data_IF_179244887232
#
_entry.id   IF_179244887232
#
_cell.length_a   1.000
_cell.length_b   1.000
_cell.length_c   1.000
_cell.angle_alpha   90.00
_cell.angle_beta   90.00
_cell.angle_gamma   90.00
#
_symmetry.space_group_name_H-M   'P 1'
#
loop_
_entity.id
_entity.type
_entity.pdbx_description
1 polymer ?
#
# COMPACT_ATOMS: atom_id res chain seq x y z
N UNK A 1 0.23 8.87 -5.31
CA UNK A 1 -0.51 8.71 -6.29
C UNK A 1 0.10 8.96 -7.26
N UNK A 2 0.00 7.75 -8.96
CA UNK A 2 0.63 8.57 -10.22
C UNK A 2 -0.27 8.35 -10.55
N UNK A 3 -0.68 9.52 -11.83
CA UNK A 3 -1.66 10.08 -12.79
C UNK A 3 -1.13 10.31 -14.21
N UNK A 4 -1.79 9.57 -15.24
CA UNK A 4 -1.75 10.58 -16.14
C UNK A 4 -2.60 10.89 -17.21
N UNK A 5 -2.62 11.83 -18.10
CA UNK A 5 -3.28 12.37 -18.98
C UNK A 5 -3.65 10.95 -20.25
N UNK A 6 -4.65 11.00 -20.35
CA UNK A 6 -5.24 9.66 -21.72
C UNK A 6 -6.69 10.27 -22.59
N UNK A 7 -6.44 9.61 -23.57
CA UNK A 7 -7.72 9.78 -24.50
C UNK A 7 -7.67 8.43 -24.94
N UNK A 8 -9.09 7.62 -24.84
CA UNK A 8 -9.69 6.64 -24.71
C UNK A 8 -10.12 6.11 -26.08
N UNK A 9 -10.49 4.95 -26.61
CA UNK A 9 -10.93 4.65 -27.78
C UNK A 9 -12.35 5.67 -28.38
N UNK A 10 -12.90 5.92 -27.27
CA UNK A 10 -14.34 6.57 -27.80
C UNK A 10 -14.06 8.08 -27.74
N UNK A 11 -12.45 8.53 -27.97
CA UNK A 11 -12.26 9.93 -28.04
C UNK A 11 -12.19 10.41 -26.40
N UNK A 12 -12.61 10.04 -25.67
CA UNK A 12 -13.18 10.93 -24.54
C UNK A 12 -11.82 11.27 -23.06
N UNK A 13 -11.40 12.38 -22.76
CA UNK A 13 -10.30 12.81 -21.90
C UNK A 13 -10.18 12.30 -20.77
N UNK A 14 -9.23 11.10 -20.49
CA UNK A 14 -9.52 10.28 -19.55
C UNK A 14 -7.99 10.93 -18.34
N UNK A 15 -7.98 10.77 -16.73
CA UNK A 15 -7.00 10.31 -15.77
C UNK A 15 -7.00 9.34 -15.74
N UNK A 16 -6.10 8.46 -16.32
CA UNK A 16 -5.72 7.34 -15.80
C UNK A 16 -4.89 7.12 -14.75
N UNK A 17 -5.50 6.13 -13.71
CA UNK A 17 -4.93 6.33 -12.31
C UNK A 17 -4.10 5.35 -12.52
N UNK A 18 -2.24 5.16 -12.76
CA UNK A 18 -1.69 4.36 -12.85
C UNK A 18 -1.03 3.82 -11.61
N UNK A 19 -1.20 4.66 -10.13
CA UNK A 19 -0.97 3.45 -9.27
C UNK A 19 -1.62 4.55 -8.30
N UNK A 20 -2.07 4.13 -7.02
CA UNK A 20 -2.21 4.25 -6.14
C UNK A 20 -1.35 3.71 -4.56
N UNK A 21 -0.58 4.46 -3.94
CA UNK A 21 0.19 3.50 -3.11
C UNK A 21 0.30 4.25 -1.17
N UNK A 22 0.72 3.59 -0.63
CA UNK A 22 0.46 4.55 0.83
C UNK A 22 1.72 3.68 1.76
N UNK A 23 2.94 4.18 1.64
CA UNK A 23 4.23 3.14 2.50
C UNK A 23 3.80 3.53 3.86
N UNK A 24 3.01 4.17 4.57
CA UNK A 24 2.60 4.37 6.18
C UNK A 24 1.59 3.04 6.19
N UNK A 25 0.65 2.85 5.21
CA UNK A 25 -0.39 1.87 5.75
C UNK A 25 0.33 0.50 5.36
N UNK A 26 1.16 0.56 3.96
CA UNK A 26 2.08 -0.64 3.78
C UNK A 26 2.44 -1.22 5.31
N UNK A 27 3.71 -0.23 5.92
CA UNK A 27 4.51 -0.10 7.23
C UNK A 27 3.95 -0.27 8.14
N UNK A 28 2.51 -0.05 8.61
CA UNK A 28 1.39 -0.63 9.33
C UNK A 28 1.12 -1.53 9.35
N UNK A 29 0.91 -2.72 8.01
CA UNK A 29 0.29 -3.69 7.99
C UNK A 29 1.54 -4.83 8.20
N UNK A 30 2.96 -4.48 7.98
CA UNK A 30 3.93 -5.64 8.26
C UNK A 30 4.67 -5.75 9.21
N UNK A 31 4.73 -3.76 10.02
CA UNK A 31 5.35 -3.68 11.33
C UNK A 31 4.46 -3.77 12.54
N UNK A 32 2.89 -3.38 11.90
CA UNK A 32 2.27 -2.98 12.93
C UNK A 32 2.06 -1.69 13.75
N UNK A 33 0.94 -1.05 13.99
CA UNK A 33 0.76 0.68 14.52
C UNK A 33 0.86 0.56 16.06
N UNK A 34 0.93 2.10 16.12
CA UNK A 34 1.50 2.50 17.55
C UNK A 34 0.25 2.65 17.74
N UNK A 35 -0.61 1.83 18.15
CA UNK A 35 -2.01 2.05 18.77
C UNK A 35 -1.94 1.99 20.46
N UNK A 36 -2.81 2.40 21.24
CA UNK A 36 -2.78 2.43 22.79
C UNK A 36 -2.78 0.92 23.35
N UNK A 37 -3.87 0.20 22.49
CA UNK A 37 -3.23 -1.37 22.91
C UNK A 37 -2.09 -1.58 22.99
N UNK A 38 -1.35 -1.22 21.73
CA UNK A 38 -0.08 -1.84 21.46
C UNK A 38 1.08 -1.27 22.17
N UNK A 39 1.03 0.17 22.83
CA UNK A 39 1.45 0.65 23.82
C UNK A 39 1.53 -0.51 25.12
N UNK A 40 0.24 -0.29 25.55
CA UNK A 40 0.05 -0.89 26.54
C UNK A 40 0.48 -3.04 26.51
N UNK A 41 0.76 -3.77 25.32
CA UNK A 41 1.38 -4.96 25.06
C UNK A 41 2.48 -4.62 25.23
N UNK A 42 3.18 -3.52 24.43
CA UNK A 42 4.51 -3.33 24.82
C UNK A 42 5.25 -3.11 26.15
N UNK A 43 4.62 -2.56 26.57
CA UNK A 43 5.21 -1.78 28.46
C UNK A 43 5.03 -3.32 29.12
N UNK A 44 4.06 -4.16 29.05
CA UNK A 44 3.76 -5.22 29.87
C UNK A 44 5.06 -6.87 28.98
N UNK A 45 5.27 -6.98 27.93
CA UNK A 45 6.40 -7.69 27.89
C UNK A 45 7.91 -6.83 27.66
N UNK A 46 8.16 -5.71 28.65
CA UNK A 46 9.31 -4.58 28.98
C UNK A 46 9.47 -4.20 30.27
N UNK A 47 8.22 -4.26 31.10
CA UNK A 47 8.13 -3.92 32.46
C UNK A 47 9.09 -5.04 33.22
N UNK A 48 9.56 -4.33 34.05
CA UNK A 48 10.17 -5.40 35.36
C UNK A 48 9.22 -5.74 36.32
N UNK A 49 9.53 -6.73 36.99
CA UNK A 49 8.27 -7.82 38.10
C UNK A 49 7.79 -6.55 38.92
N UNK A 50 8.68 -5.63 39.70
CA UNK A 50 8.29 -4.64 40.23
C UNK A 50 7.58 -3.45 39.74
N UNK A 51 7.77 -3.13 38.55
CA UNK A 51 6.98 -2.25 38.22
C UNK A 51 5.48 -2.53 37.99
N UNK A 52 4.72 -0.95 38.29
CA UNK A 52 3.16 -0.85 38.09
C UNK A 52 2.49 -1.81 36.94
N UNK A 53 1.42 -1.76 37.27
CA UNK A 53 0.58 -2.16 36.14
C UNK A 53 0.30 -1.01 34.84
N UNK A 54 -0.12 -1.09 33.54
CA UNK A 54 -0.54 -0.24 33.20
C UNK A 54 -1.60 0.55 33.07
N UNK A 55 -2.58 0.13 33.69
CA UNK A 55 -3.64 0.84 34.07
C UNK A 55 -3.38 1.88 35.14
N UNK A 56 -2.42 1.59 35.95
CA UNK A 56 -1.71 2.92 37.11
C UNK A 56 -1.10 3.65 36.86
N UNK A 57 -0.73 3.70 35.61
CA UNK A 57 0.30 4.87 35.04
C UNK A 57 -0.32 6.06 34.80
N UNK A 58 0.11 7.16 35.57
CA UNK A 58 -0.46 8.31 35.05
C UNK A 58 -0.21 8.75 33.96
N UNK A 59 -0.52 9.98 33.18
CA UNK A 59 -0.20 10.11 31.92
C UNK A 59 1.15 10.55 31.80
N UNK A 60 1.61 11.58 32.33
CA UNK A 60 3.31 11.82 32.13
C UNK A 60 3.84 10.49 32.07
N UNK A 61 3.86 9.28 32.82
CA UNK A 61 4.78 8.32 32.71
C UNK A 61 4.07 7.49 31.55
N UNK A 62 2.96 7.29 30.92
CA UNK A 62 2.83 6.69 29.76
C UNK A 62 3.25 7.51 28.89
N UNK A 63 3.49 8.74 28.51
CA UNK A 63 4.57 9.90 27.73
C UNK A 63 6.34 9.38 27.65
N UNK A 64 5.89 9.00 28.48
CA UNK A 64 7.56 8.78 28.68
C UNK A 64 8.06 7.03 28.42
N UNK A 65 6.97 6.39 28.59
CA UNK A 65 7.25 4.76 28.13
C UNK A 65 6.77 5.30 26.46
N UNK A 66 5.44 5.98 26.06
CA UNK A 66 5.63 5.77 24.51
C UNK A 66 6.96 6.47 23.94
N UNK A 67 7.66 7.63 24.48
CA UNK A 67 9.12 8.11 24.08
C UNK A 67 9.77 6.93 24.11
N UNK A 68 10.16 6.43 24.69
CA UNK A 68 10.92 5.28 24.73
C UNK A 68 11.10 3.92 24.00
N UNK A 69 9.45 3.73 23.36
CA UNK A 69 9.00 3.12 22.61
C UNK A 69 9.78 3.67 21.00
N UNK A 70 9.58 4.61 21.10
CA UNK A 70 9.73 5.37 19.93
C UNK A 70 11.18 5.60 19.73
N UNK A 71 12.08 5.80 20.57
CA UNK A 71 13.49 5.92 20.44
C UNK A 71 14.10 4.26 20.42
N UNK A 72 13.42 2.99 19.71
CA UNK A 72 13.88 1.94 19.64
C UNK A 72 14.05 1.34 21.27
N UNK A 73 14.15 1.34 22.50
CA UNK A 73 14.65 0.75 23.47
C UNK A 73 13.99 -0.09 23.39
N UNK A 74 13.90 -1.27 23.04
CA UNK A 74 12.48 -2.92 22.45
C UNK A 74 12.50 -2.80 21.76
N UNK A 75 13.21 -2.68 20.62
CA UNK A 75 12.53 -2.69 19.11
C UNK A 75 11.74 -2.58 18.33
N UNK A 76 10.74 -1.72 19.20
CA UNK A 76 9.27 -1.81 18.25
C UNK A 76 9.13 -0.99 16.74
N UNK A 77 9.36 -1.65 15.61
CA UNK A 77 9.37 -1.12 14.35
C UNK A 77 8.02 -0.48 13.79
N UNK A 78 7.24 -0.77 14.63
CA UNK A 78 6.09 0.08 14.13
C UNK A 78 5.31 1.25 14.10
N UNK A 79 5.26 1.52 13.29
CA UNK A 79 4.73 3.01 12.48
C UNK A 79 3.45 3.41 13.36
N UNK A 80 3.37 5.11 13.54
CA UNK A 80 2.39 5.67 13.90
C UNK A 80 1.16 5.28 13.75
N UNK A 81 0.22 5.30 14.63
CA UNK A 81 -0.88 5.00 14.47
C UNK A 81 -1.67 5.70 13.24
N UNK A 82 -2.71 5.21 12.11
CA UNK A 82 -2.97 6.01 10.78
C UNK A 82 -4.39 5.77 10.86
N UNK A 83 -4.98 6.66 10.42
CA UNK A 83 -6.32 7.21 9.82
C UNK A 83 -6.24 5.88 8.38
N UNK A 84 -7.85 5.53 8.92
CA UNK A 84 -8.14 4.71 7.53
C UNK A 84 -7.41 3.59 7.53
N UNK A 85 -6.86 2.98 8.01
CA UNK A 85 -6.60 1.90 7.90
C UNK A 85 -6.59 0.71 6.86
N UNK A 86 -8.06 0.72 6.67
CA UNK A 86 -8.44 -0.44 6.26
C UNK A 86 -9.31 0.39 4.37
N UNK A 87 -9.58 2.16 4.83
CA UNK A 87 -9.89 2.74 3.66
C UNK A 87 -9.49 3.61 3.18
N UNK A 88 -8.14 4.34 2.86
CA UNK A 88 -7.09 4.95 2.77
C UNK A 88 -7.48 4.97 1.11
N UNK A 89 -7.26 3.67 0.71
CA UNK A 89 -7.52 4.13 -0.72
C UNK A 89 -8.90 4.64 -1.58
N UNK A 90 -9.88 4.13 -0.78
CA UNK A 90 -11.12 4.98 -0.88
C UNK A 90 -11.69 6.59 -0.82
N UNK A 91 -10.02 7.02 -0.02
CA UNK A 91 -9.63 8.54 0.39
C UNK A 91 -9.27 8.88 -1.11
N UNK A 92 -8.04 8.09 -1.62
CA UNK A 92 -7.36 8.67 -2.70
C UNK A 92 -8.11 8.54 -3.80
N UNK A 93 -9.05 7.59 -3.83
CA UNK A 93 -9.94 7.50 -5.33
C UNK A 93 -11.07 8.70 -5.61
N UNK A 94 -11.54 9.08 -4.23
CA UNK A 94 -12.47 10.14 -4.17
C UNK A 94 -12.18 11.30 -4.26
N UNK A 95 -10.71 11.91 -3.88
CA UNK A 95 -9.80 12.55 -4.47
C UNK A 95 -9.53 12.88 -5.65
N UNK A 96 -9.21 11.53 -6.16
CA UNK A 96 -8.67 11.91 -7.92
C UNK A 96 -9.83 11.71 -8.69
N UNK A 97 -11.14 11.45 -8.21
CA UNK A 97 -12.22 11.80 -8.85
C UNK A 97 -12.77 13.34 -9.17
N UNK A 98 -12.45 13.63 -7.62
CA UNK A 98 -12.70 15.29 -7.73
C UNK A 98 -12.02 15.59 -8.07
N UNK A 99 -10.63 15.80 -8.91
CA UNK A 99 -9.50 16.23 -9.80
C UNK A 99 -9.86 16.16 -10.72
N UNK A 100 -10.24 15.06 -11.30
CA UNK A 100 -10.64 14.42 -12.50
C UNK A 100 -12.31 15.48 -12.82
N UNK A 101 -13.21 15.73 -12.29
CA UNK A 101 -14.35 16.59 -12.27
C UNK A 101 -13.95 18.13 -11.81
N UNK A 102 -12.62 18.75 -11.54
CA UNK A 102 -12.45 19.92 -11.70
C UNK A 102 -11.85 20.37 -12.99
N UNK A 103 -10.68 19.71 -13.44
CA UNK A 103 -10.23 19.55 -14.55
C UNK A 103 -10.55 19.02 -15.59
N UNK A 104 -11.73 18.81 -15.81
CA UNK A 104 -12.60 18.95 -16.93
C UNK A 104 -12.60 17.14 -17.92
N UNK A 105 -11.52 16.18 -16.82
CA UNK A 105 -11.73 15.32 -17.52
C UNK A 105 -13.01 14.80 -17.64
N UNK A 106 -13.35 13.67 -18.80
CA UNK A 106 -14.25 12.98 -19.00
C UNK A 106 -14.96 11.56 -18.37
N UNK A 107 -13.75 11.25 -17.86
CA UNK A 107 -13.17 9.85 -17.13
C UNK A 107 -12.80 9.80 -16.28
N UNK A 108 -12.41 8.43 -15.34
CA UNK A 108 -11.01 8.46 -14.70
C UNK A 108 -11.12 6.72 -14.78
N UNK A 109 -9.71 6.76 -15.26
CA UNK A 109 -9.55 5.36 -15.48
C UNK A 109 -8.39 4.37 -14.79
N UNK A 110 -8.47 3.23 -14.36
CA UNK A 110 -7.78 2.51 -13.42
C UNK A 110 -7.05 1.54 -14.26
N UNK A 111 -5.68 1.21 -14.38
CA UNK A 111 -4.18 0.04 -14.69
C UNK A 111 -5.18 -1.33 -14.02
N UNK A 112 -5.03 -2.04 -15.03
CA UNK A 112 -5.25 -3.78 -14.28
C UNK A 112 -4.25 -4.18 -13.38
N UNK A 113 -4.70 -5.07 -12.66
CA UNK A 113 -3.50 -5.94 -11.70
C UNK A 113 -2.51 -6.52 -12.61
N UNK A 114 -2.96 -7.18 -13.96
CA UNK A 114 -1.63 -7.54 -15.00
C UNK A 114 -0.57 -6.25 -15.02
N UNK A 115 -1.22 -5.36 -15.84
CA UNK A 115 -0.36 -3.97 -15.77
C UNK A 115 0.49 -3.62 -14.62
N UNK A 116 -0.18 -3.33 -13.88
CA UNK A 116 0.73 -3.45 -12.58
C UNK A 116 1.63 -4.48 -12.10
N UNK A 117 1.76 -5.70 -12.11
CA UNK A 117 2.20 -7.06 -11.70
C UNK A 117 3.33 -6.83 -12.85
N UNK A 118 3.06 -6.40 -14.35
CA UNK A 118 4.11 -5.87 -15.30
C UNK A 118 5.24 -5.27 -15.40
N UNK A 119 4.81 -4.00 -13.97
CA UNK A 119 5.93 -3.25 -14.24
C UNK A 119 6.82 -3.69 -12.70
N UNK A 120 6.26 -4.53 -12.29
CA UNK A 120 7.09 -5.15 -10.69
C UNK A 120 7.66 -6.47 -11.55
N UNK A 121 7.73 -6.45 -12.68
CA UNK A 121 8.13 -7.68 -13.03
C UNK A 121 9.70 -8.09 -13.32
N UNK A 122 10.18 -8.73 -12.28
CA UNK A 122 11.96 -8.76 -12.11
C UNK A 122 11.78 -9.36 -13.26
N UNK A 123 11.25 -9.96 -13.63
CA UNK A 123 12.06 -10.54 -15.04
C UNK A 123 13.21 -9.96 -15.92
N UNK A 124 12.39 -8.36 -16.01
CA UNK A 124 12.87 -7.56 -16.85
C UNK A 124 14.24 -6.86 -16.44
N UNK A 125 14.55 -6.86 -15.12
CA UNK A 125 15.43 -6.33 -14.80
C UNK A 125 16.55 -7.03 -13.94
N UNK A 126 16.06 -8.40 -14.14
CA UNK A 126 17.08 -9.29 -13.03
C UNK A 126 17.17 -10.58 -14.17
N UNK A 127 18.20 -11.06 -14.49
CA UNK A 127 18.41 -12.38 -15.27
C UNK A 127 18.18 -13.53 -14.26
N UNK A 128 19.24 -13.60 -13.15
CA UNK A 128 19.09 -14.42 -12.74
C UNK A 128 18.99 -14.21 -10.92
N UNK A 129 18.36 -14.91 -10.03
CA UNK A 129 18.44 -15.13 -8.60
C UNK A 129 18.42 -16.29 -7.88
N UNK A 130 19.98 -16.41 -7.52
CA UNK A 130 20.49 -17.66 -6.97
C UNK A 130 20.72 -17.52 -5.48
N UNK A 131 20.79 -18.60 -4.92
CA UNK A 131 21.20 -19.24 -3.33
C UNK A 131 22.37 -20.33 -3.64
N UNK A 132 23.33 -19.72 -3.92
CA UNK A 132 24.84 -20.60 -3.64
C UNK A 132 25.15 -21.36 -2.76
N UNK A 133 24.11 -20.58 -0.79
CA UNK A 133 24.64 -21.87 -0.23
C UNK A 133 23.53 -21.45 1.01
N UNK A 134 23.31 -22.06 2.18
CA UNK A 134 22.37 -21.92 3.18
C UNK A 134 23.55 -22.73 4.41
N UNK A 135 23.21 -22.03 5.47
CA UNK A 135 24.44 -21.98 6.40
C UNK A 135 23.72 -23.12 7.41
N UNK A 136 23.87 -23.58 8.31
CA UNK A 136 23.21 -24.19 9.61
C UNK A 136 22.48 -23.42 10.09
N UNK A 137 23.01 -21.84 10.86
CA UNK A 137 21.76 -21.18 11.52
C UNK A 137 20.52 -20.90 10.46
N UNK A 138 20.06 -20.99 9.24
CA UNK A 138 19.21 -20.64 8.45
C UNK A 138 19.59 -19.35 7.49
N UNK A 139 20.61 -18.48 7.81
CA UNK A 139 21.00 -17.64 7.17
C UNK A 139 21.61 -18.44 5.62
N UNK A 140 22.02 -17.44 4.71
CA UNK A 140 21.96 -17.78 2.84
C UNK A 140 22.78 -16.63 2.46
N UNK A 141 23.36 -17.28 1.77
CA UNK A 141 23.82 -16.24 0.18
C UNK A 141 22.98 -16.01 -0.68
N UNK A 142 23.00 -14.65 -0.92
CA UNK A 142 21.62 -14.71 -2.72
C UNK A 142 22.56 -14.02 -3.10
N UNK A 143 22.56 -14.17 -4.51
CA UNK A 143 23.38 -13.55 -5.49
C UNK A 143 22.01 -13.24 -6.84
N UNK A 144 22.63 -11.98 -6.96
CA UNK A 144 21.10 -11.68 -7.65
C UNK A 144 21.84 -10.58 -8.95
N UNK A 145 21.88 -11.20 -10.37
CA UNK A 145 22.28 -10.77 -11.86
C UNK A 145 21.44 -10.00 -12.31
N UNK A 146 21.56 -8.94 -12.22
CA UNK A 146 20.69 -7.84 -13.27
C UNK A 146 21.02 -8.39 -14.93
N UNK A 147 20.02 -7.78 -15.70
CA UNK A 147 20.22 -7.44 -17.09
C UNK A 147 20.80 -6.86 -17.50
N UNK A 148 21.56 -5.81 -16.93
CA UNK A 148 22.88 -4.53 -16.64
C UNK A 148 23.22 -4.52 -15.36
N UNK A 149 24.71 -4.33 -15.77
CA UNK A 149 25.47 -4.21 -14.13
C UNK A 149 25.98 -5.08 -13.51
N UNK A 150 26.17 -4.85 -12.72
CA UNK A 150 27.21 -5.71 -11.85
C UNK A 150 26.35 -6.71 -11.12
N UNK A 151 27.20 -7.94 -10.88
CA UNK A 151 26.00 -8.99 -10.04
C UNK A 151 26.30 -8.34 -8.06
N UNK A 152 24.81 -8.55 -7.63
CA UNK A 152 24.60 -7.75 -6.34
C UNK A 152 25.09 -9.15 -5.43
N UNK A 153 25.32 -9.28 -4.24
CA UNK A 153 25.68 -10.41 -3.51
C UNK A 153 25.56 -9.90 -2.04
N UNK A 154 24.29 -10.84 -1.49
CA UNK A 154 23.82 -10.27 -0.22
C UNK A 154 24.15 -11.60 0.51
N UNK A 155 24.22 -11.42 2.15
CA UNK A 155 23.80 -12.59 2.58
C UNK A 155 22.68 -12.02 4.05
N UNK A 156 21.89 -12.95 3.87
CA UNK A 156 20.49 -12.90 4.83
C UNK A 156 20.43 -13.76 5.92
N UNK A 157 19.86 -13.25 6.82
CA UNK A 157 19.37 -13.92 7.83
C UNK A 157 18.27 -15.33 7.87
N UNK A 158 18.45 -15.58 8.94
CA UNK A 158 17.24 -16.70 9.29
C UNK A 158 15.71 -16.26 9.27
N UNK A 159 15.84 -14.74 9.25
CA UNK A 159 14.70 -13.69 9.54
C UNK A 159 14.02 -12.96 8.10
N UNK A 160 14.78 -12.95 7.04
CA UNK A 160 14.71 -12.11 5.84
C UNK A 160 15.60 -11.16 5.98
N UNK A 161 16.70 -10.69 7.00
CA UNK A 161 16.70 -9.59 6.92
C UNK A 161 18.30 -9.36 6.58
N UNK A 162 18.81 -8.22 5.55
CA UNK A 162 20.23 -8.14 5.01
C UNK A 162 20.89 -7.96 5.62
N UNK A 163 22.12 -8.55 5.93
CA UNK A 163 22.85 -8.83 6.79
C UNK A 163 24.57 -7.92 6.19
N UNK A 164 24.34 -7.81 4.93
CA UNK A 164 25.90 -7.40 3.89
C UNK A 164 26.59 -8.57 3.58
N UNK A 165 26.60 -8.53 2.29
CA UNK A 165 28.07 -9.11 1.80
C UNK A 165 28.27 -8.45 0.09
N UNK A 166 29.62 -8.73 0.47
CA UNK A 166 29.93 -8.11 -1.12
C UNK A 166 29.83 -6.52 -1.30
N UNK A 167 30.16 -6.35 -2.74
CA UNK A 167 30.34 -5.26 -3.70
C UNK A 167 28.50 -5.32 -3.71
N UNK A 168 28.17 -3.50 -3.47
CA UNK A 168 26.38 -3.42 -3.53
C UNK A 168 25.85 -3.97 -2.41
N UNK A 169 26.22 -4.39 -1.74
CA UNK A 169 24.77 -4.74 -0.79
C UNK A 169 24.64 -3.78 0.55
N UNK A 170 25.83 -3.13 0.26
CA UNK A 170 25.64 -1.88 1.65
C UNK A 170 24.35 -1.24 2.19
N UNK A 171 23.72 -0.70 0.76
CA UNK A 171 22.63 0.38 0.40
C UNK A 171 21.58 -1.01 0.80
N UNK A 172 20.98 -2.51 0.44
CA UNK A 172 20.50 -3.10 1.21
C UNK A 172 20.34 -3.64 2.88
N UNK A 173 21.84 -3.07 3.46
CA UNK A 173 21.85 -3.54 4.82
C UNK A 173 21.18 -3.28 5.53
N UNK A 174 20.25 -4.13 6.60
CA UNK A 174 19.52 -3.90 7.35
C UNK A 174 17.72 -3.99 7.05
N UNK A 175 17.73 -4.13 5.78
CA UNK A 175 16.41 -4.44 4.78
C UNK A 175 16.41 -5.80 4.70
N UNK A 176 14.40 -6.04 4.52
CA UNK A 176 13.95 -7.28 4.86
C UNK A 176 14.03 -7.78 2.61
N UNK A 177 14.85 -8.92 2.72
CA UNK A 177 14.81 -9.48 1.63
C UNK A 177 13.54 -9.22 0.69
N UNK A 178 12.34 -9.23 1.42
CA UNK A 178 10.99 -8.88 0.68
C UNK A 178 11.12 -7.31 -0.01
N UNK A 179 11.97 -6.45 0.92
CA UNK A 179 12.38 -4.91 0.15
C UNK A 179 13.10 -5.07 -1.23
N UNK A 180 13.73 -5.37 -1.20
CA UNK A 180 14.86 -5.73 -2.45
C UNK A 180 14.12 -6.52 -3.23
N UNK A 181 13.72 -7.73 -3.37
CA UNK A 181 13.25 -8.13 -4.51
C UNK A 181 11.65 -8.65 -4.50
N UNK A 182 11.17 -8.22 -3.48
CA UNK A 182 9.55 -8.33 -3.54
C UNK A 182 9.14 -9.62 -2.90
N UNK A 183 8.34 -9.52 -1.92
CA UNK A 183 7.89 -10.79 -1.35
C UNK A 183 7.63 -12.12 -1.89
N UNK A 184 7.02 -12.46 -2.96
CA UNK A 184 6.47 -13.27 -3.83
C UNK A 184 7.92 -14.30 -3.96
N UNK A 185 9.05 -13.33 -4.30
CA UNK A 185 10.18 -13.78 -4.80
C UNK A 185 11.38 -14.13 -3.37
N UNK A 186 11.36 -13.26 -2.74
CA UNK A 186 11.84 -13.59 -1.45
C UNK A 186 11.17 -14.38 0.05
N UNK A 187 9.95 -14.48 -0.46
CA UNK A 187 9.44 -16.30 0.40
C UNK A 187 10.02 -17.11 -0.19
N UNK A 188 10.35 -17.30 -1.78
CA UNK A 188 10.67 -18.47 -2.74
C UNK A 188 12.19 -18.78 -2.10
N UNK A 189 13.00 -17.52 -2.45
CA UNK A 189 14.43 -17.53 -1.61
C UNK A 189 14.59 -17.81 -0.54
N UNK A 190 13.90 -17.39 0.73
CA UNK A 190 13.76 -18.17 2.22
C UNK A 190 13.67 -19.21 1.97
N UNK A 191 12.82 -19.86 1.40
CA UNK A 191 12.30 -21.65 1.61
C UNK A 191 13.47 -22.46 0.59
N UNK A 192 14.31 -21.54 -0.25
CA UNK A 192 15.12 -22.57 -1.42
C UNK A 192 16.34 -23.35 -0.71
N UNK A 193 16.81 -24.64 -0.78
CA UNK A 193 17.92 -25.10 -1.00
C UNK A 193 19.19 -24.74 -1.56
N UNK A 194 20.46 -24.74 -1.37
CA UNK A 194 21.67 -24.25 -1.61
C UNK A 194 21.78 -24.79 -2.87
N UNK A 195 22.46 -24.08 -3.70
CA UNK A 195 22.04 -23.97 -5.63
C UNK A 195 21.14 -23.96 -6.32
N UNK A 196 20.25 -23.64 -5.58
CA UNK A 196 18.83 -23.23 -6.08
C UNK A 196 18.75 -22.07 -7.00
N UNK A 197 18.02 -21.72 -8.30
CA UNK A 197 18.17 -20.39 -9.63
C UNK A 197 17.04 -20.23 -9.65
N UNK A 198 16.66 -18.57 -9.73
CA UNK A 198 15.19 -18.28 -10.45
C UNK A 198 15.49 -17.76 -11.39
N UNK A 199 14.79 -18.03 -12.47
CA UNK A 199 14.90 -17.20 -13.37
C UNK A 199 13.75 -16.97 -14.43
N UNK A 200 13.44 -16.16 -15.38
CA UNK A 200 12.29 -16.19 -16.39
C UNK A 200 11.58 -16.11 -15.60
N UNK A 201 10.59 -17.13 -15.91
CA UNK A 201 9.03 -17.17 -14.84
C UNK A 201 9.05 -17.13 -13.36
N UNK A 202 10.28 -18.02 -13.38
CA UNK A 202 10.22 -17.91 -11.52
C UNK A 202 10.12 -16.66 -11.05
N UNK A 203 11.24 -15.51 -11.81
CA UNK A 203 11.08 -14.22 -11.62
C UNK A 203 10.19 -13.10 -11.82
N UNK A 204 8.92 -13.94 -12.28
CA UNK A 204 7.91 -12.59 -12.81
C UNK A 204 7.07 -13.37 -11.20
N UNK A 205 6.79 -12.03 -10.93
CA UNK A 205 6.04 -12.00 -9.86
C UNK A 205 4.46 -12.14 -10.08
N UNK A 206 4.11 -12.85 -9.16
CA UNK A 206 2.48 -13.23 -9.16
C UNK A 206 1.19 -12.44 -8.87
N UNK A 207 1.58 -11.43 -8.35
CA UNK A 207 0.98 -9.89 -8.35
C UNK A 207 -0.18 -10.00 -7.85
N UNK A 208 -0.74 -10.96 -6.97
CA UNK A 208 -1.51 -11.36 -6.66
C UNK A 208 -2.48 -10.49 -6.11
N UNK A 209 -1.39 -9.94 -4.77
CA UNK A 209 -2.32 -8.86 -4.43
C UNK A 209 -2.82 -7.53 -4.96
N UNK A 210 -2.22 -7.10 -6.07
CA UNK A 210 -2.22 -5.96 -7.12
C UNK A 210 -3.21 -6.51 -7.91
N UNK A 211 -3.53 -8.09 -8.16
CA UNK A 211 -4.45 -7.83 -9.13
C UNK A 211 -6.02 -7.87 -7.91
N UNK A 212 -5.73 -7.87 -7.09
CA UNK A 212 -6.86 -8.12 -5.71
C UNK A 212 -7.26 -6.63 -5.90
N UNK A 213 -6.58 -5.50 -5.90
CA UNK A 213 -6.58 -4.12 -5.58
C UNK A 213 -7.15 -3.62 -6.89
N UNK A 214 -6.43 -4.10 -8.18
CA UNK A 214 -6.92 -2.84 -9.31
C UNK A 214 -8.08 -3.80 -9.93
N UNK A 215 -8.21 -5.33 -9.64
CA UNK A 215 -8.85 -5.68 -10.72
C UNK A 215 -10.90 -6.13 -9.66
N UNK A 216 -10.43 -6.06 -8.92
CA UNK A 216 -11.85 -6.05 -7.76
C UNK A 216 -11.76 -5.06 -6.85
N UNK A 217 -10.89 -4.31 -5.96
CA UNK A 217 -11.44 -3.30 -4.47
C UNK A 217 -11.55 -2.25 -5.23
N UNK A 218 -10.68 -1.71 -6.19
CA UNK A 218 -10.89 -0.39 -6.44
C UNK A 218 -12.07 -0.10 -7.67
N UNK A 219 -12.17 -1.25 -8.67
CA UNK A 219 -13.14 -0.87 -9.67
C UNK A 219 -14.63 -1.24 -8.59
N UNK A 220 -14.42 -2.09 -7.95
CA UNK A 220 -15.63 -2.45 -7.00
C UNK A 220 -16.47 -0.82 -6.35
N UNK A 221 -15.29 -0.38 -5.14
CA UNK A 221 -15.58 0.97 -4.55
C UNK A 221 -15.73 1.84 -5.98
N UNK A 222 -15.91 1.88 -6.88
CA UNK A 222 -15.71 3.35 -7.84
C UNK A 222 -16.96 2.59 -8.66
N UNK A 223 -17.38 1.91 -8.84
CA UNK A 223 -18.65 1.44 -9.20
C UNK A 223 -19.88 1.38 -8.02
N UNK A 224 -19.82 1.42 -7.08
CA UNK A 224 -20.48 1.69 -5.66
C UNK A 224 -20.41 3.42 -5.15
N UNK A 225 -19.38 3.77 -5.95
CA UNK A 225 -19.24 5.34 -5.26
C UNK A 225 -20.31 6.40 -6.57
N UNK A 226 -19.66 5.42 -7.91
CA UNK A 226 -20.48 6.13 -9.41
C UNK A 226 -21.82 6.20 -8.96
N UNK A 227 -22.76 5.12 -8.66
CA UNK A 227 -24.01 4.65 -8.69
C UNK A 227 -24.43 5.81 -7.90
N UNK A 228 -24.15 6.84 -6.81
CA UNK A 228 -24.84 8.02 -6.63
C UNK A 228 -24.77 9.52 -7.07
N UNK A 229 -24.52 8.96 -8.54
CA UNK A 229 -24.29 9.68 -9.50
C UNK A 229 -24.40 9.71 -11.30
N UNK A 230 -25.44 8.68 -10.62
CA UNK A 230 -25.95 7.92 -12.27
C UNK A 230 -24.43 7.11 -13.16
N UNK A 231 -23.36 7.22 -12.65
CA UNK A 231 -22.03 6.27 -13.42
C UNK A 231 -21.94 4.62 -12.79
N UNK A 232 -21.28 3.83 -13.87
CA UNK A 232 -20.86 2.56 -13.18
C UNK A 232 -19.73 2.77 -14.21
N UNK A 233 -19.22 1.75 -13.61
CA UNK A 233 -17.74 1.36 -14.06
C UNK A 233 -17.42 0.35 -15.38
N UNK A 234 -17.28 0.79 -16.23
CA UNK A 234 -16.93 0.42 -17.95
C UNK A 234 -15.88 -0.39 -18.10
N UNK A 235 -15.39 -0.64 -18.91
CA UNK A 235 -14.26 -1.00 -19.98
C UNK A 235 -14.51 -0.19 -21.40
N UNK A 236 -12.74 0.26 -21.73
CA UNK A 236 -12.50 1.14 -22.56
C UNK A 236 -10.89 0.56 -22.90
N UNK A 237 -10.19 0.79 -24.36
CA UNK A 237 -9.01 0.94 -24.50
C UNK A 237 -8.35 1.66 -24.24
N UNK A 238 -7.25 2.08 -24.39
CA UNK A 238 -6.48 2.98 -24.43
C UNK A 238 -4.89 2.55 -25.26
N UNK A 239 -4.52 2.95 -26.32
CA UNK A 239 -2.94 3.07 -26.49
C UNK A 239 -1.81 3.25 -25.74
N UNK A 240 -0.91 2.18 -25.40
CA UNK A 240 0.14 2.82 -24.93
C UNK A 240 1.13 2.89 -25.51
N UNK A 241 1.83 3.90 -24.91
CA UNK A 241 3.11 4.33 -25.52
C UNK A 241 3.95 3.20 -25.97
N UNK A 242 4.62 3.03 -26.96
CA UNK A 242 5.41 2.19 -27.66
C UNK A 242 6.27 1.85 -26.18
N UNK A 243 6.18 0.59 -25.70
CA UNK A 243 7.47 -0.27 -25.27
C UNK A 243 8.93 0.12 -25.77
N UNK A 244 9.69 0.57 -25.54
CA UNK A 244 11.09 0.53 -25.83
C UNK A 244 11.57 -0.64 -25.38
N UNK A 245 12.35 -1.29 -26.65
CA UNK A 245 13.60 -2.47 -26.46
C UNK A 245 14.27 -2.56 -25.67
N UNK A 246 15.30 -2.88 -25.35
CA UNK A 246 16.39 -3.17 -24.84
C UNK A 246 17.41 -1.88 -24.85
N UNK A 247 17.82 -1.43 -26.92
CA UNK A 247 18.31 -0.29 -26.98
C UNK A 247 17.62 1.09 -27.16
N UNK A 248 16.55 1.42 -26.08
CA UNK A 248 15.47 2.37 -26.15
C UNK A 248 15.15 2.62 -27.89
N UNK A 249 14.88 1.58 -28.56
CA UNK A 249 13.89 1.80 -29.67
C UNK A 249 12.42 1.60 -29.46
N UNK A 250 11.52 2.36 -30.25
CA UNK A 250 10.06 2.20 -29.92
C UNK A 250 10.10 1.08 -30.48
N UNK A 251 8.88 -0.32 -29.76
CA UNK A 251 8.55 -0.96 -30.47
C UNK A 251 7.71 -0.64 -31.72
N UNK A 252 7.71 -1.66 -33.16
CA UNK A 252 7.13 -1.07 -33.97
C UNK A 252 5.78 -0.93 -34.21
N UNK A 253 5.12 -1.16 -32.91
CA UNK A 253 3.46 -1.17 -32.92
C UNK A 253 2.88 -0.08 -31.38
N UNK A 254 2.23 0.18 -31.35
CA UNK A 254 1.55 0.93 -29.98
C UNK A 254 1.02 -0.14 -29.80
N UNK A 255 0.51 -0.53 -28.56
CA UNK A 255 -0.35 -2.06 -28.34
C UNK A 255 -2.08 -1.03 -27.41
N UNK A 256 -2.77 -1.94 -27.51
CA UNK A 256 -4.37 -1.69 -26.99
C UNK A 256 -4.05 -2.36 -25.79
N UNK A 257 -4.50 -1.21 -24.82
CA UNK A 257 -4.96 -2.28 -23.58
C UNK A 257 -6.16 -1.66 -23.07
N UNK A 258 -6.92 -2.98 -22.49
CA UNK A 258 -8.24 -2.57 -21.82
C UNK A 258 -7.86 -2.35 -20.32
N UNK A 259 -8.73 -1.47 -20.23
CA UNK A 259 -8.82 -0.47 -18.73
C UNK A 259 -10.21 -0.47 -18.50
N UNK A 260 -9.91 -0.32 -16.88
CA UNK A 260 -11.42 -0.26 -16.44
C UNK A 260 -11.78 1.63 -16.39
N UNK A 261 -12.75 2.02 -16.46
CA UNK A 261 -13.00 3.37 -16.14
C UNK A 261 -14.53 3.68 -15.36
N UNK A 262 -14.66 4.97 -14.56
CA UNK A 262 -15.92 5.82 -14.19
C UNK A 262 -15.82 6.62 -14.65
N UNK A 263 -17.46 7.19 -15.87
CA UNK A 263 -17.55 8.06 -16.30
C UNK A 263 -17.83 9.67 -15.48
N UNK A 264 -17.10 10.87 -15.80
CA UNK A 264 -17.26 11.88 -14.94
C UNK A 264 -18.66 12.58 -15.56
N UNK A 265 -19.73 12.23 -14.33
CA UNK A 265 -20.65 12.90 -15.25
C UNK A 265 -21.37 13.94 -13.88
N UNK A 266 -22.25 14.61 -15.01
CA UNK A 266 -21.89 16.24 -14.91
C UNK A 266 -22.93 16.44 -13.18
N UNK A 267 -23.45 15.31 -12.57
CA UNK A 267 -23.94 15.13 -11.24
C UNK A 267 -22.65 15.08 -10.48
N UNK A 268 -22.11 14.17 -10.52
CA UNK A 268 -20.76 13.84 -10.14
C UNK A 268 -19.55 15.31 -9.86
N UNK A 269 -19.73 16.04 -11.26
CA UNK A 269 -19.34 17.39 -11.20
C UNK A 269 -19.70 18.34 -10.24
N UNK A 270 -20.91 18.03 -9.97
CA UNK A 270 -21.85 19.08 -8.99
C UNK A 270 -21.68 18.57 -7.60
N UNK A 271 -21.87 17.46 -7.13
CA UNK A 271 -21.96 16.72 -6.61
C UNK A 271 -20.68 16.61 -5.55
N UNK A 272 -19.46 16.70 -6.32
CA UNK A 272 -17.95 17.00 -5.72
C UNK A 272 -17.35 18.22 -5.27
N UNK A 273 -18.13 19.10 -6.40
CA UNK A 273 -17.59 20.33 -5.84
C UNK A 273 -18.20 21.25 -4.72
N UNK A 274 -19.14 20.57 -4.08
CA UNK A 274 -19.96 20.87 -2.88
C UNK A 274 -18.88 20.33 -1.45
N UNK A 275 -18.65 19.86 -1.87
CA UNK A 275 -17.45 18.71 -0.92
C UNK A 275 -17.86 17.45 -0.75
N UNK A 276 -16.97 16.73 -0.55
CA UNK A 276 -17.30 15.23 -0.09
C UNK A 276 -17.09 14.78 0.87
N UNK A 277 -18.65 13.98 1.87
CA UNK A 277 -18.18 13.74 2.86
C UNK A 277 -16.63 12.09 2.79
N UNK A 278 -15.68 12.42 2.90
CA UNK A 278 -14.62 11.79 3.47
C UNK A 278 -15.09 10.31 4.02
N UNK A 279 -15.57 10.45 5.32
CA UNK A 279 -16.52 8.86 5.60
C UNK A 279 -18.20 8.94 5.47
N UNK A 280 -18.62 8.12 5.86
CA UNK A 280 -20.16 8.21 6.22
C UNK A 280 -20.44 8.60 7.76
N UNK A 281 -20.76 10.04 7.41
CA UNK A 281 -21.32 10.88 8.68
C UNK A 281 -21.74 10.10 9.37
N UNK A 282 -21.21 9.18 10.73
CA UNK A 282 -22.10 8.53 11.52
C UNK A 282 -23.05 10.02 12.08
N UNK A 283 -24.41 10.19 12.29
CA UNK A 283 -25.16 10.78 12.68
C UNK A 283 -24.44 11.45 14.25
N UNK A 284 -23.80 12.55 14.02
CA UNK A 284 -23.20 12.91 15.51
C UNK A 284 -25.50 13.12 16.03
N UNK A 285 -25.41 11.71 16.84
CA UNK A 285 -26.53 11.90 17.50
C UNK A 285 -26.57 13.00 19.03
N UNK A 286 -27.42 13.84 18.71
CA UNK A 286 -27.07 14.84 19.45
C UNK A 286 -26.69 14.58 20.56
N UNK A 287 -25.86 15.29 21.46
CA UNK A 287 -24.96 15.38 22.48
C UNK A 287 -26.22 14.46 23.62
N UNK A 288 -27.33 15.34 23.73
CA UNK A 288 -28.86 14.78 24.22
C UNK A 288 -28.66 12.90 24.49
N UNK A 289 -28.55 12.48 23.24
CA UNK A 289 -28.49 10.96 22.94
C UNK A 289 -27.95 10.09 23.88
N UNK A 290 -26.83 10.68 24.13
CA UNK A 290 -25.83 10.10 24.64
C UNK A 290 -25.99 10.08 26.50
N UNK A 291 -27.13 11.05 26.64
CA UNK A 291 -27.39 10.78 28.46
C UNK A 291 -28.79 9.88 28.66
N UNK A 292 -28.46 9.51 29.61
CA UNK A 292 -29.86 8.63 30.26
C UNK A 292 -31.01 9.60 30.22
N UNK A 293 -31.94 8.86 30.39
CA UNK A 293 -33.33 9.86 30.61
C UNK A 293 -33.35 10.74 31.99
N UNK A 294 -32.72 10.29 32.94
CA UNK A 294 -32.51 10.99 33.84
C UNK A 294 -31.81 12.72 34.08
N UNK A 295 -30.55 12.51 33.12
CA UNK A 295 -29.80 13.75 33.24
C UNK A 295 -30.52 14.53 32.06
N UNK A 296 -31.23 13.62 31.13
CA UNK A 296 -32.02 14.81 30.00
C UNK A 296 -32.40 15.62 31.17
N UNK A 297 -33.77 15.32 32.12
CA UNK A 297 -34.71 15.73 32.84
C UNK A 297 -33.97 17.00 33.68
N UNK A 298 -32.88 16.37 34.13
CA UNK A 298 -32.06 17.44 34.88
C UNK A 298 -31.77 18.68 33.96
N UNK A 299 -30.99 18.33 32.49
CA UNK A 299 -30.81 19.73 31.30
C UNK A 299 -32.09 20.26 31.51
N UNK A 300 -33.18 19.75 31.29
CA UNK A 300 -34.15 20.24 30.83
C UNK A 300 -34.84 21.26 32.33
N UNK A 301 -34.44 20.67 32.85
CA UNK A 301 -35.43 21.70 34.40
C UNK A 301 -34.56 22.51 34.98
N UNK A 302 -33.01 22.87 34.07
CA UNK A 302 -32.47 24.04 34.89
C UNK A 302 -32.07 25.17 33.04
N UNK A 303 -32.98 24.99 32.20
CA UNK A 303 -33.26 25.60 31.41
C UNK A 303 -34.37 26.22 30.81
N UNK A 304 -35.55 25.80 31.87
CA UNK A 304 -36.57 26.82 32.09
C UNK A 304 -36.12 27.39 33.53
#
# INVERSE_FOLDING_TARGET
MRVNDRVDADGKKMLLVEEIQSDWHQAGRERGYKTKEGLEKWYNQNKLDDDPSFADLNSEQRSVIERNRDVGMGGDNAVPDAPFKDTWYQLALKRLTKYAADNGYERIGLTTGKQQASRFDLSKQVDEIAVPMVNEDGSRSVRIDPTSGTSIKLMVDDKGIVTGYGAGSTQFSGKKLSEVIGKDIADKVMKADADTKFTGLDLSVGGEGMKKYYDEIYPKFLDKYGKKYGASVGETQITTDYARDASGIPAQRPSKETIRYLDITPQMKEGTSKGQPLFAATPLLPATSLLDEEKRKEITSLLE
#
